data_IF_474490473728
#
_entry.id   IF_474490473728
#
_cell.length_a   1.000
_cell.length_b   1.000
_cell.length_c   1.000
_cell.angle_alpha   90.00
_cell.angle_beta   90.00
_cell.angle_gamma   90.00
#
_symmetry.space_group_name_H-M   'P 1'
#
loop_
_entity.id
_entity.type
_entity.pdbx_description
1 polymer ?
#
# COMPACT_ATOMS: atom_id res chain seq x y z
N UNK A 1 1.42 22.59 3.01
CA UNK A 1 1.74 21.15 2.53
C UNK A 1 1.38 20.35 1.73
N UNK A 2 1.74 19.84 0.80
CA UNK A 2 0.95 18.90 0.11
C UNK A 2 1.04 17.13 0.65
N UNK A 3 0.34 16.30 1.16
CA UNK A 3 0.58 15.20 1.23
C UNK A 3 1.12 14.48 0.31
N UNK A 4 2.10 13.67 0.77
CA UNK A 4 2.43 12.65 -0.68
C UNK A 4 1.68 10.91 -0.40
N UNK A 5 1.55 10.96 -1.75
CA UNK A 5 0.91 9.49 -2.18
C UNK A 5 1.93 8.69 -2.65
N UNK A 6 2.20 7.71 -1.67
CA UNK A 6 3.49 6.48 -2.10
C UNK A 6 2.36 5.26 -2.40
N UNK A 7 2.54 5.24 -4.22
CA UNK A 7 2.30 4.07 -4.62
C UNK A 7 2.89 2.50 -4.18
N UNK A 8 2.22 1.59 -3.40
CA UNK A 8 2.92 -0.02 -3.33
C UNK A 8 2.43 -1.07 -4.02
N UNK A 9 2.82 -1.17 -5.42
CA UNK A 9 2.51 -2.21 -6.09
C UNK A 9 2.21 -3.77 -5.37
N UNK A 10 1.78 -4.66 -5.30
CA UNK A 10 1.50 -5.95 -4.81
C UNK A 10 1.81 -5.83 -3.13
N UNK A 11 0.73 -5.02 -2.74
CA UNK A 11 0.84 -4.62 -1.00
C UNK A 11 0.57 -6.32 0.01
N UNK A 12 0.21 -7.11 -0.95
CA UNK A 12 0.16 -8.80 0.02
C UNK A 12 1.22 -9.07 0.16
N UNK A 13 2.40 -8.97 -0.62
CA UNK A 13 3.78 -9.14 -1.01
C UNK A 13 4.59 -9.83 0.75
N UNK A 14 5.54 -10.61 0.96
CA UNK A 14 6.28 -10.39 2.06
C UNK A 14 6.87 -9.16 2.21
N UNK A 15 7.77 -8.40 0.86
CA UNK A 15 8.33 -7.07 1.16
C UNK A 15 7.38 -6.06 0.79
N UNK A 16 6.72 -5.82 0.35
CA UNK A 16 6.00 -4.61 0.42
C UNK A 16 4.83 -4.51 1.09
N UNK A 17 4.47 -5.90 2.71
CA UNK A 17 3.75 -5.16 3.28
C UNK A 17 4.77 -5.24 4.30
N UNK A 18 6.05 -5.49 4.25
CA UNK A 18 6.80 -5.19 5.18
C UNK A 18 7.45 -3.42 4.92
N UNK A 19 7.66 -2.95 4.14
CA UNK A 19 7.07 -1.58 3.72
C UNK A 19 6.40 -0.99 4.29
N UNK A 20 4.99 -1.44 4.00
CA UNK A 20 4.05 -0.32 4.16
C UNK A 20 4.15 -0.44 6.09
N UNK A 21 3.99 -1.84 6.99
CA UNK A 21 4.66 -1.57 8.17
C UNK A 21 5.41 -0.87 8.83
N UNK A 22 6.64 -0.62 8.10
CA UNK A 22 7.83 0.11 8.34
C UNK A 22 7.35 1.52 8.51
N UNK A 23 6.94 2.15 7.38
CA UNK A 23 6.27 3.25 7.03
C UNK A 23 5.35 3.92 7.75
N UNK A 24 4.36 3.41 8.31
CA UNK A 24 3.72 2.91 9.43
C UNK A 24 3.84 2.97 10.74
N UNK A 25 5.00 2.13 11.06
CA UNK A 25 5.79 2.47 12.31
C UNK A 25 6.56 3.46 12.69
N UNK A 26 7.54 4.07 11.64
CA UNK A 26 8.29 4.89 11.72
C UNK A 26 8.14 6.49 10.39
N UNK A 27 6.78 6.87 11.05
CA UNK A 27 6.49 7.75 9.96
C UNK A 27 7.48 8.86 9.54
N UNK A 28 7.44 9.05 8.22
CA UNK A 28 7.95 9.93 7.38
C UNK A 28 7.73 11.91 8.50
N UNK A 29 8.60 12.94 8.15
CA UNK A 29 7.98 14.54 8.77
C UNK A 29 7.14 14.75 7.65
N UNK A 30 6.43 14.36 6.80
CA UNK A 30 5.73 14.77 5.99
C UNK A 30 4.12 13.81 5.99
N UNK A 31 3.68 14.61 5.85
CA UNK A 31 2.05 14.03 5.77
C UNK A 31 1.88 13.00 4.23
N UNK A 32 1.55 11.58 4.66
CA UNK A 32 1.62 10.97 3.63
C UNK A 32 0.57 9.67 3.80
N UNK A 33 -0.37 9.48 2.18
CA UNK A 33 -0.89 8.70 2.14
C UNK A 33 -0.55 7.67 1.49
N UNK A 34 -0.57 6.21 1.76
CA UNK A 34 -0.06 4.91 1.06
C UNK A 34 -1.78 4.33 0.35
N UNK A 35 -1.10 4.35 -1.18
CA UNK A 35 -2.18 3.59 -1.78
C UNK A 35 -1.36 2.42 -2.14
N UNK A 36 -2.33 1.13 -2.02
CA UNK A 36 -1.57 -0.16 -2.01
C UNK A 36 -2.63 -0.62 -3.02
N UNK A 37 -1.73 -1.70 -4.20
CA UNK A 37 -2.69 -2.24 -5.10
C UNK A 37 -2.48 -3.41 -4.75
N UNK A 38 -3.63 -4.45 -5.08
CA UNK A 38 -3.66 -5.96 -4.81
C UNK A 38 -4.85 -6.43 -5.89
N UNK A 39 -4.58 -7.69 -6.16
CA UNK A 39 -5.48 -8.41 -7.19
C UNK A 39 -6.77 -8.97 -6.21
N UNK A 40 -7.13 -9.01 -5.05
CA UNK A 40 -8.01 -9.38 -4.15
C UNK A 40 -7.77 -8.83 -3.33
N UNK A 41 -8.98 -7.58 -3.15
CA UNK A 41 -9.27 -6.89 -1.78
C UNK A 41 -10.01 -7.63 -0.57
N UNK A 42 -10.46 -8.95 -1.15
CA UNK A 42 -11.36 -10.02 0.10
C UNK A 42 -10.24 -10.47 1.05
N UNK A 43 -8.75 -10.66 0.10
CA UNK A 43 -7.81 -11.56 1.53
C UNK A 43 -7.99 -10.64 2.80
N UNK A 44 -7.27 -11.81 3.39
CA UNK A 44 -7.02 -11.56 5.09
C UNK A 44 -5.71 -10.45 5.20
N UNK A 45 -5.03 -10.08 4.68
CA UNK A 45 -3.85 -9.31 4.38
C UNK A 45 -4.55 -8.09 4.14
N UNK A 46 -5.03 -7.87 2.59
CA UNK A 46 -5.41 -6.69 2.21
C UNK A 46 -6.51 -6.16 3.30
N UNK A 47 -7.39 -6.64 4.04
CA UNK A 47 -8.45 -6.78 5.16
C UNK A 47 -7.61 -6.15 6.32
N UNK A 48 -6.47 -6.54 6.66
CA UNK A 48 -5.95 -6.00 7.72
C UNK A 48 -4.88 -5.05 7.33
N UNK A 49 -4.53 -4.51 6.16
CA UNK A 49 -4.07 -3.65 5.72
C UNK A 49 -5.02 -1.94 5.74
N UNK A 50 -6.04 -2.57 4.89
CA UNK A 50 -7.04 -1.53 4.87
C UNK A 50 -7.67 -0.78 6.26
N UNK A 51 -7.60 -1.52 7.47
CA UNK A 51 -7.82 -0.82 8.80
C UNK A 51 -7.28 0.51 9.51
N UNK A 52 -5.91 0.59 8.84
CA UNK A 52 -5.24 2.22 8.47
C UNK A 52 -5.84 2.58 8.14
N UNK A 53 -6.15 4.15 8.36
CA UNK A 53 -6.77 5.12 7.97
C UNK A 53 -5.84 5.94 7.18
N UNK A 54 -4.84 5.72 7.10
CA UNK A 54 -3.28 6.35 5.97
C UNK A 54 -3.17 5.16 4.52
N UNK A 55 -3.90 4.46 5.02
CA UNK A 55 -3.94 3.04 3.64
C UNK A 55 -5.09 2.84 2.87
N UNK A 56 -4.85 3.43 1.63
CA UNK A 56 -6.43 3.02 0.37
C UNK A 56 -6.25 1.53 -0.26
N UNK A 57 -7.11 1.01 0.01
CA UNK A 57 -6.69 -0.57 -1.03
C UNK A 57 -7.36 0.06 -2.15
N UNK A 58 -6.45 -0.16 -3.38
CA UNK A 58 -7.06 -0.32 -4.58
C UNK A 58 -7.07 -2.10 -5.58
N UNK A 59 -8.07 -2.40 -5.78
CA UNK A 59 -8.35 -3.34 -5.97
C UNK A 59 -7.68 -3.49 -7.76
N UNK A 60 -6.90 -4.23 -8.51
CA UNK A 60 -6.26 -4.04 -9.91
C UNK A 60 -5.26 -5.04 -10.22
N UNK A 61 -5.40 -5.26 -11.53
CA UNK A 61 -3.93 -6.34 -11.76
C UNK A 61 -2.71 -4.71 -12.97
N UNK A 62 -1.93 -4.92 -11.87
CA UNK A 62 -0.55 -4.74 -12.56
C UNK A 62 0.00 -5.50 -13.86
N UNK A 63 -0.17 -5.41 -15.01
CA UNK A 63 0.75 -5.85 -15.95
C UNK A 63 1.72 -5.00 -16.48
N UNK A 64 3.30 -5.65 -16.20
CA UNK A 64 4.11 -4.94 -17.05
C UNK A 64 4.91 -5.27 -18.50
N UNK A 65 4.64 -4.34 -19.47
CA UNK A 65 4.95 -5.09 -20.59
C UNK A 65 6.21 -4.14 -20.55
N UNK A 66 7.50 -5.37 -20.93
CA UNK A 66 8.47 -5.34 -21.22
C UNK A 66 8.46 -4.83 -22.48
N UNK A 67 9.50 -4.15 -23.32
CA UNK A 67 9.24 -3.59 -24.51
C UNK A 67 11.23 -3.82 -25.04
#
# INVERSE_FOLDING_TARGET
>A
MATRKILVSSATGKQESAVIKSLLANPPSFDFDVLTLTLKAASSVAKSLATNSKVSLIEAILVIVRT
#
